data_IF_106480540625
#
_entry.id   IF_106480540625
#
_cell.length_a   1.000
_cell.length_b   1.000
_cell.length_c   1.000
_cell.angle_alpha   90.00
_cell.angle_beta   90.00
_cell.angle_gamma   90.00
#
_symmetry.space_group_name_H-M   'P 1'
#
loop_
_entity.id
_entity.type
_entity.pdbx_description
1 polymer ?
#
# COMPACT_ATOMS: atom_id res chain seq x y z
N UNK A 1 -29.46 -2.38 35.50
CA UNK A 1 -28.97 -3.62 34.18
C UNK A 1 -28.77 -4.09 32.63
N UNK A 2 -28.41 -3.65 32.26
CA UNK A 2 -28.68 -3.61 30.48
C UNK A 2 -29.72 -4.85 30.13
N UNK A 3 -30.96 -5.01 29.98
CA UNK A 3 -31.43 -5.87 29.14
C UNK A 3 -30.68 -6.50 27.87
N UNK A 4 -30.56 -7.66 27.91
CA UNK A 4 -29.57 -8.24 27.06
C UNK A 4 -30.71 -9.12 25.87
N UNK A 5 -31.68 -9.40 26.31
CA UNK A 5 -33.04 -10.52 25.70
C UNK A 5 -34.08 -9.40 24.74
N UNK A 6 -33.51 -8.47 24.50
CA UNK A 6 -33.90 -7.12 23.21
C UNK A 6 -32.91 -7.22 22.49
N UNK A 7 -33.41 -7.56 20.95
CA UNK A 7 -32.12 -6.64 19.75
C UNK A 7 -32.20 -5.33 19.63
N UNK A 8 -31.47 -4.84 20.02
CA UNK A 8 -31.27 -3.30 19.35
C UNK A 8 -31.90 -2.58 18.29
N UNK A 9 -33.24 -2.04 18.37
CA UNK A 9 -33.63 -1.62 17.01
C UNK A 9 -32.51 -1.15 15.70
N UNK A 10 -33.01 -1.32 14.56
CA UNK A 10 -32.19 -1.58 13.05
C UNK A 10 -32.12 0.25 13.72
N UNK A 11 -31.05 0.64 13.27
CA UNK A 11 -30.99 2.13 12.25
C UNK A 11 -30.31 2.00 11.13
N UNK A 12 -30.73 2.60 9.86
CA UNK A 12 -30.08 2.56 8.73
C UNK A 12 -29.12 3.69 8.96
N UNK A 13 -27.92 3.79 8.56
CA UNK A 13 -26.50 4.72 8.50
C UNK A 13 -27.47 5.71 6.83
N UNK A 14 -27.99 6.97 7.87
CA UNK A 14 -28.10 7.81 7.22
C UNK A 14 -27.54 8.66 6.01
N UNK A 15 -25.86 8.92 7.00
CA UNK A 15 -25.17 9.71 6.62
C UNK A 15 -23.85 9.26 6.65
N UNK A 16 -23.44 8.93 5.31
CA UNK A 16 -21.99 7.95 4.85
C UNK A 16 -21.48 8.91 3.52
N UNK A 17 -20.35 9.56 4.01
CA UNK A 17 -19.66 10.73 2.70
C UNK A 17 -18.42 9.63 2.74
N UNK A 18 -18.04 9.29 1.39
CA UNK A 18 -16.97 8.82 1.20
C UNK A 18 -15.62 9.43 1.27
N UNK A 19 -14.43 9.57 1.54
CA UNK A 19 -13.49 10.86 1.26
C UNK A 19 -13.53 10.53 -0.23
N UNK A 20 -13.03 11.72 -0.42
CA UNK A 20 -12.74 12.00 -2.34
C UNK A 20 -11.38 12.06 -2.09
N UNK A 21 -10.43 11.40 -3.39
CA UNK A 21 -9.37 11.79 -3.47
C UNK A 21 -8.98 12.83 -3.86
N UNK A 22 -8.00 13.48 -3.51
CA UNK A 22 -7.20 14.53 -4.28
C UNK A 22 -5.67 13.78 -5.45
N UNK A 23 -5.69 14.57 -6.76
CA UNK A 23 -5.20 13.51 -7.71
C UNK A 23 -4.57 14.99 -7.67
N UNK A 24 -2.81 15.15 -7.65
CA UNK A 24 -1.90 16.30 -8.14
C UNK A 24 -1.54 15.12 -9.24
N UNK A 25 -0.54 15.87 -10.52
CA UNK A 25 0.22 15.54 -11.38
C UNK A 25 1.47 15.82 -11.28
N UNK A 26 2.65 15.08 -10.81
CA UNK A 26 4.31 15.40 -10.54
C UNK A 26 4.30 15.80 -12.14
N UNK A 27 6.09 16.93 -11.73
CA UNK A 27 6.58 17.30 -12.65
C UNK A 27 6.99 16.05 -13.81
N UNK A 28 7.35 14.25 -13.45
CA UNK A 28 7.92 13.78 -14.42
C UNK A 28 6.91 12.90 -15.00
N UNK A 29 5.27 13.43 -15.07
CA UNK A 29 3.91 12.64 -15.65
C UNK A 29 2.92 11.84 -15.02
N UNK A 30 3.36 11.52 -13.77
CA UNK A 30 3.18 10.52 -12.75
C UNK A 30 2.16 10.77 -11.75
N UNK A 31 0.75 10.67 -11.68
CA UNK A 31 -0.38 10.79 -10.95
C UNK A 31 -0.27 10.66 -9.71
N UNK A 32 -0.20 11.35 -8.69
CA UNK A 32 -0.26 11.32 -7.29
C UNK A 32 -1.24 11.52 -6.49
N UNK A 33 -1.98 10.33 -6.47
CA UNK A 33 -3.36 10.21 -5.50
C UNK A 33 -3.18 10.19 -4.08
N UNK A 34 -3.65 10.65 -3.16
CA UNK A 34 -4.01 10.82 -2.01
C UNK A 34 -5.42 11.31 -1.19
N UNK A 35 -5.24 10.76 -0.03
CA UNK A 35 -6.46 10.38 0.23
C UNK A 35 -6.40 11.59 1.97
N UNK A 36 -6.55 12.82 2.31
CA UNK A 36 -6.25 13.71 3.43
C UNK A 36 -7.24 12.99 4.96
N UNK A 37 -8.55 12.98 4.74
CA UNK A 37 -9.37 12.67 5.53
C UNK A 37 -9.31 11.67 6.84
N UNK A 38 -8.31 10.52 6.42
CA UNK A 38 -8.07 9.39 7.22
C UNK A 38 -7.32 9.55 8.31
N UNK A 39 -8.09 9.37 9.82
CA UNK A 39 -8.13 10.11 10.88
C UNK A 39 -7.08 8.54 11.53
N UNK A 40 -5.95 7.42 10.83
CA UNK A 40 -5.43 6.38 11.61
C UNK A 40 -4.01 7.21 11.30
N UNK A 41 -3.26 6.62 12.26
CA UNK A 41 -2.27 6.75 12.98
C UNK A 41 -1.39 5.38 11.85
N UNK A 42 -1.93 5.42 10.98
CA UNK A 42 -0.81 4.51 10.00
C UNK A 42 -1.04 5.09 8.34
N UNK A 43 -0.22 4.76 7.82
CA UNK A 43 0.09 5.49 5.91
C UNK A 43 0.17 4.12 5.35
N UNK A 44 -0.21 4.09 4.29
CA UNK A 44 0.32 3.26 3.25
C UNK A 44 0.54 4.38 1.68
N UNK A 45 1.58 3.66 1.70
CA UNK A 45 2.26 4.86 0.31
C UNK A 45 2.17 3.21 -1.04
N UNK A 46 1.47 3.75 -2.13
CA UNK A 46 1.19 2.41 -3.06
C UNK A 46 1.77 2.87 -4.59
N UNK A 47 2.77 2.26 -4.53
CA UNK A 47 3.51 2.80 -5.99
C UNK A 47 3.02 1.55 -6.85
N UNK A 48 2.08 1.96 -8.49
CA UNK A 48 1.56 1.06 -9.28
C UNK A 48 2.22 1.25 -10.56
N UNK A 49 2.87 0.04 -11.14
CA UNK A 49 3.61 0.10 -12.19
C UNK A 49 2.64 -0.51 -13.30
N UNK A 50 2.79 0.07 -14.40
CA UNK A 50 1.82 -0.73 -15.73
C UNK A 50 2.79 -1.78 -16.53
N UNK A 51 3.33 -2.67 -15.53
CA UNK A 51 3.93 -4.17 -15.78
C UNK A 51 3.33 -5.03 -14.61
N UNK A 52 3.26 -6.65 -15.13
CA UNK A 52 2.80 -7.59 -14.87
C UNK A 52 2.96 -9.26 -15.63
N UNK A 53 1.95 -9.72 -15.39
CA UNK A 53 2.31 -11.07 -15.72
C UNK A 53 1.84 -11.40 -17.46
N UNK A 54 1.19 -10.18 -17.89
CA UNK A 54 0.68 -9.80 -19.28
C UNK A 54 1.83 -8.99 -20.26
N UNK A 55 2.47 -8.35 -19.77
CA UNK A 55 3.90 -8.10 -19.79
C UNK A 55 5.47 -8.32 -20.12
N UNK A 56 5.19 -9.93 -19.78
CA UNK A 56 6.18 -10.64 -18.92
C UNK A 56 7.15 -10.85 -20.28
N UNK A 57 8.48 -10.64 -20.38
CA UNK A 57 9.39 -11.01 -21.57
C UNK A 57 9.52 -12.89 -21.74
N UNK A 58 9.23 -13.70 -20.04
CA UNK A 58 9.29 -14.54 -20.43
C UNK A 58 8.53 -15.25 -18.97
N UNK A 59 8.16 -16.42 -18.90
CA UNK A 59 7.21 -17.20 -18.14
C UNK A 59 8.14 -16.35 -16.22
N UNK A 60 7.37 -16.46 -15.73
CA UNK A 60 7.59 -16.12 -14.41
C UNK A 60 8.83 -14.79 -13.93
N UNK A 61 9.38 -13.81 -15.00
CA UNK A 61 9.96 -13.14 -14.65
C UNK A 61 9.00 -11.37 -13.71
N UNK A 62 8.11 -11.51 -14.20
CA UNK A 62 7.06 -10.96 -13.10
C UNK A 62 7.17 -10.79 -11.83
N UNK A 63 7.19 -12.61 -11.36
CA UNK A 63 7.05 -13.11 -9.91
C UNK A 63 8.58 -12.78 -9.34
N UNK A 64 9.89 -13.20 -10.06
CA UNK A 64 10.86 -13.32 -9.64
C UNK A 64 11.18 -11.67 -9.59
N UNK A 65 11.12 -11.20 -10.46
CA UNK A 65 11.28 -9.65 -10.00
C UNK A 65 10.56 -8.86 -8.76
N UNK A 66 9.05 -9.22 -8.20
CA UNK A 66 8.68 -8.53 -7.61
C UNK A 66 9.44 -9.54 -5.76
N UNK A 67 9.84 -10.76 -6.05
CA UNK A 67 10.56 -11.38 -5.01
C UNK A 67 12.09 -10.72 -4.95
N UNK A 68 12.36 -10.43 -5.74
CA UNK A 68 13.65 -10.15 -5.75
C UNK A 68 13.83 -8.84 -5.61
N UNK A 69 13.30 -7.63 -5.42
CA UNK A 69 13.11 -6.23 -5.76
C UNK A 69 13.73 -5.67 -4.19
N UNK A 70 13.95 -6.14 -3.03
CA UNK A 70 13.71 -6.14 -1.91
C UNK A 70 14.98 -6.77 -1.47
N UNK A 71 15.55 -7.54 -1.97
CA UNK A 71 16.98 -8.22 -1.70
C UNK A 71 17.91 -7.81 -1.80
N UNK A 72 17.99 -6.31 -2.35
CA UNK A 72 19.66 -5.81 -2.52
C UNK A 72 19.60 -4.96 -3.67
N UNK A 73 20.22 -3.61 -3.16
CA UNK A 73 20.47 -2.46 -4.70
C UNK A 73 21.78 -2.25 -4.24
N UNK A 74 22.93 -2.03 -5.06
CA UNK A 74 23.94 -1.16 -5.18
C UNK A 74 24.39 -0.88 -4.22
N UNK A 75 25.60 -1.01 -3.40
CA UNK A 75 25.84 -0.48 -2.18
C UNK A 75 24.80 -0.98 -0.75
N UNK A 76 23.74 -1.55 -0.92
CA UNK A 76 23.02 -1.93 0.18
C UNK A 76 22.29 -3.72 0.24
N UNK A 77 22.56 -4.52 1.21
CA UNK A 77 22.03 -5.81 0.83
C UNK A 77 21.10 -5.50 1.33
N UNK A 78 20.20 -7.12 1.15
CA UNK A 78 19.21 -7.33 1.71
C UNK A 78 18.89 -7.24 3.18
N UNK A 79 20.13 -7.35 4.17
CA UNK A 79 19.55 -7.24 5.61
C UNK A 79 19.66 -5.78 6.08
N UNK A 80 20.69 -5.21 5.46
CA UNK A 80 20.77 -3.53 5.69
C UNK A 80 19.29 -3.14 5.19
N UNK A 81 18.56 -3.68 4.20
CA UNK A 81 17.34 -2.74 3.73
C UNK A 81 16.20 -3.29 4.89
N UNK A 82 16.35 -4.27 4.87
CA UNK A 82 15.40 -5.13 6.25
C UNK A 82 15.57 -4.43 7.04
N UNK A 83 16.41 -4.53 8.10
CA UNK A 83 17.09 -3.50 9.47
C UNK A 83 16.65 -2.27 8.95
N UNK A 84 16.32 -1.78 7.99
CA UNK A 84 15.87 -0.22 7.79
C UNK A 84 14.82 -0.15 8.33
N UNK A 85 14.19 -1.16 7.48
CA UNK A 85 12.07 -1.28 7.87
C UNK A 85 11.90 -1.38 8.95
N UNK A 86 12.75 -2.11 9.38
CA UNK A 86 11.94 -2.70 11.22
C UNK A 86 12.69 -1.36 11.86
N UNK A 87 13.50 -0.27 11.90
CA UNK A 87 13.96 0.11 12.69
C UNK A 87 12.64 1.62 12.78
N UNK A 88 11.68 1.46 11.28
CA UNK A 88 10.47 3.04 11.28
C UNK A 88 9.52 2.06 11.41
N UNK A 89 9.24 0.41 12.18
CA UNK A 89 8.31 -0.47 12.23
C UNK A 89 7.45 -0.29 10.88
N UNK A 90 8.19 -0.25 9.74
CA UNK A 90 7.56 0.09 8.01
C UNK A 90 7.66 -1.48 7.95
N UNK A 91 6.36 -1.84 6.80
CA UNK A 91 6.65 -3.26 6.27
C UNK A 91 6.72 -2.78 4.78
N UNK A 92 7.14 -3.83 3.89
CA UNK A 92 7.03 -3.37 2.58
C UNK A 92 6.26 -4.67 1.63
N UNK A 93 5.24 -4.55 0.79
CA UNK A 93 4.34 -5.55 0.26
C UNK A 93 5.12 -5.32 -1.34
N UNK A 94 5.37 -6.25 -2.27
CA UNK A 94 5.55 -6.57 -3.58
C UNK A 94 4.97 -7.44 -4.46
N UNK A 95 4.02 -7.04 -5.03
CA UNK A 95 2.83 -7.90 -4.97
C UNK A 95 3.21 -7.73 -7.01
N UNK A 96 3.45 -9.06 -7.91
CA UNK A 96 2.90 -8.44 -9.12
C UNK A 96 1.81 -9.38 -9.98
N UNK A 97 1.09 -8.33 -10.29
CA UNK A 97 -0.34 -9.22 -10.62
C UNK A 97 -0.23 -9.12 -12.17
N UNK A 98 -1.30 -9.50 -12.57
CA UNK A 98 -1.57 -10.07 -14.29
C UNK A 98 -1.58 -8.62 -14.96
N UNK A 99 -1.56 -7.46 -14.76
CA UNK A 99 -1.49 -5.94 -15.50
C UNK A 99 -1.02 -5.17 -14.76
N UNK A 100 -0.65 -5.41 -13.43
CA UNK A 100 -0.15 -4.24 -12.52
C UNK A 100 1.07 -4.90 -11.57
N UNK A 101 1.96 -4.63 -11.51
CA UNK A 101 2.84 -4.72 -9.95
C UNK A 101 3.04 -3.20 -9.23
N UNK A 102 2.56 -3.71 -7.96
CA UNK A 102 2.38 -2.68 -6.79
C UNK A 102 3.65 -3.02 -5.73
N UNK A 103 3.84 -1.76 -5.19
CA UNK A 103 4.76 -2.23 -4.27
C UNK A 103 4.16 -1.25 -2.99
N UNK A 104 3.51 -1.63 -2.17
CA UNK A 104 3.34 -1.09 -1.03
C UNK A 104 4.14 -0.86 0.63
N UNK A 105 4.09 -0.05 0.98
CA UNK A 105 4.81 0.82 2.12
C UNK A 105 3.91 0.84 3.07
N UNK A 106 3.74 0.18 4.39
CA UNK A 106 2.92 0.41 5.14
C UNK A 106 4.02 1.36 6.44
N UNK A 107 3.98 2.16 7.08
CA UNK A 107 4.42 2.95 8.49
C UNK A 107 3.51 3.54 9.34
N UNK A 108 3.85 4.22 10.46
CA UNK A 108 2.86 4.71 11.33
C UNK A 108 3.56 6.09 10.98
N UNK A 109 2.48 6.84 11.12
CA UNK A 109 2.24 8.43 10.37
C UNK A 109 3.08 8.91 11.35
N UNK A 110 3.75 8.90 12.45
CA UNK A 110 4.93 9.66 13.30
C UNK A 110 6.22 9.04 12.54
N UNK A 111 6.38 8.55 11.96
CA UNK A 111 7.54 8.38 11.23
C UNK A 111 7.96 8.37 9.51
N UNK A 112 7.04 9.28 9.27
CA UNK A 112 7.03 9.62 8.00
C UNK A 112 6.85 11.29 7.87
#
# INVERSE_FOLDING_TARGET
>A
MLDRKSAPPFSALTNFQLPEPKVTQLSNGCSFVHLDTVKQDVIKIELLFKAGKWFEPAPGVSHFTAQLLDKGIPGKSAYQIATWFDLFGASVEINAGLDFTSVSLYALASNV
#
